data_IF_520212728656
#
_entry.id   IF_520212728656
#
_cell.length_a   1.000
_cell.length_b   1.000
_cell.length_c   1.000
_cell.angle_alpha   90.00
_cell.angle_beta   90.00
_cell.angle_gamma   90.00
#
_symmetry.space_group_name_H-M   'P 1'
#
loop_
_entity.id
_entity.type
_entity.pdbx_description
1 polymer ?
#
# COMPACT_ATOMS: atom_id res chain seq x y z
N UNK A 1 11.05 22.47 36.48
CA UNK A 1 9.69 21.76 37.04
C UNK A 1 8.56 21.89 36.66
N UNK A 2 8.68 22.04 34.79
CA UNK A 2 7.51 22.19 33.86
C UNK A 2 7.22 20.96 33.31
N UNK A 3 8.41 19.73 33.58
CA UNK A 3 8.49 18.06 33.07
C UNK A 3 7.78 17.45 33.38
N UNK A 4 7.60 17.75 34.95
CA UNK A 4 6.53 17.02 35.96
C UNK A 4 4.98 16.76 35.41
N UNK A 5 4.54 17.88 35.04
CA UNK A 5 3.00 17.68 34.90
C UNK A 5 2.60 17.26 33.22
N UNK A 6 3.65 17.49 32.48
CA UNK A 6 3.78 16.65 31.08
C UNK A 6 3.48 15.35 30.81
N UNK A 7 4.36 14.24 31.47
CA UNK A 7 4.31 13.15 31.25
C UNK A 7 3.18 12.65 31.49
N UNK A 8 2.12 12.90 32.57
CA UNK A 8 1.27 12.30 32.81
C UNK A 8 0.02 12.90 31.85
N UNK A 9 0.09 13.66 31.06
CA UNK A 9 -0.68 14.17 30.01
C UNK A 9 -0.38 13.41 28.64
N UNK A 10 0.79 13.35 28.46
CA UNK A 10 1.50 12.45 27.06
C UNK A 10 0.49 11.09 27.50
N UNK A 11 1.21 10.37 28.67
CA UNK A 11 0.56 8.82 29.20
C UNK A 11 -1.06 8.99 28.94
N UNK A 12 -1.72 10.29 29.37
CA UNK A 12 -3.07 10.07 29.36
C UNK A 12 -3.46 9.94 27.78
N UNK A 13 -2.92 10.56 26.75
CA UNK A 13 -3.67 10.89 25.27
C UNK A 13 -3.05 9.42 24.47
N UNK A 14 -2.04 8.52 25.21
CA UNK A 14 -1.99 7.64 24.45
C UNK A 14 -2.82 6.63 23.63
N UNK A 15 -3.92 6.07 24.45
CA UNK A 15 -4.90 5.39 23.85
C UNK A 15 -5.92 6.28 22.79
N UNK A 16 -5.68 7.54 22.47
CA UNK A 16 -6.72 8.02 21.66
C UNK A 16 -5.41 8.99 20.27
N UNK A 17 -4.09 8.87 20.58
CA UNK A 17 -2.82 9.20 20.09
C UNK A 17 -3.13 8.75 18.30
N UNK A 18 -3.44 9.34 17.56
CA UNK A 18 -3.19 9.29 15.74
C UNK A 18 -1.40 9.64 15.45
N UNK A 19 -1.47 9.18 14.49
CA UNK A 19 0.22 9.36 13.80
C UNK A 19 0.44 10.43 14.35
N UNK A 20 -0.38 11.68 13.99
CA UNK A 20 0.43 13.46 13.89
C UNK A 20 0.47 13.27 15.72
N UNK A 21 -0.50 13.25 16.61
CA UNK A 21 -0.66 13.25 17.52
C UNK A 21 0.87 12.82 18.30
N UNK A 22 1.01 11.18 17.45
CA UNK A 22 2.15 10.57 17.93
C UNK A 22 3.51 11.21 17.82
N UNK A 23 3.67 11.88 16.77
CA UNK A 23 4.66 12.48 16.27
C UNK A 23 5.06 13.61 17.25
N UNK A 24 3.96 14.63 17.44
CA UNK A 24 4.42 15.92 18.22
C UNK A 24 4.44 15.21 19.80
N UNK A 25 3.85 13.95 20.27
CA UNK A 25 4.17 13.89 21.82
C UNK A 25 5.78 13.18 21.79
N UNK A 26 6.15 12.46 20.95
CA UNK A 26 6.96 11.86 20.93
C UNK A 26 8.59 13.28 20.46
N UNK A 27 8.15 14.38 20.27
CA UNK A 27 9.03 15.58 19.89
C UNK A 27 9.06 15.92 20.95
N UNK A 28 7.77 16.21 22.05
CA UNK A 28 7.35 17.10 23.49
C UNK A 28 8.71 15.97 24.29
N UNK A 29 8.63 14.36 24.12
CA UNK A 29 8.92 13.29 24.77
C UNK A 29 10.73 13.64 25.00
N UNK A 30 10.90 14.33 23.64
CA UNK A 30 12.56 13.95 23.29
C UNK A 30 13.23 15.65 24.02
N UNK A 31 12.55 16.58 24.47
CA UNK A 31 12.91 17.67 25.28
C UNK A 31 12.55 17.34 27.16
N UNK A 32 12.14 16.34 27.20
CA UNK A 32 11.95 15.85 28.96
C UNK A 32 12.87 15.39 29.46
N UNK A 33 13.07 15.24 30.93
CA UNK A 33 13.91 14.13 31.45
C UNK A 33 13.65 12.49 30.96
N UNK A 34 14.91 11.94 30.17
CA UNK A 34 15.24 10.79 29.71
C UNK A 34 14.49 9.54 30.94
N UNK A 35 14.79 9.82 32.10
CA UNK A 35 14.51 8.79 32.99
C UNK A 35 13.40 9.25 33.17
N UNK A 36 12.77 9.66 33.14
CA UNK A 36 11.34 9.92 33.97
C UNK A 36 10.50 9.56 32.70
N UNK A 37 10.90 9.76 31.45
CA UNK A 37 9.96 9.67 30.22
C UNK A 37 9.91 7.93 30.03
N UNK A 38 11.54 7.74 29.97
CA UNK A 38 11.52 6.86 29.51
C UNK A 38 10.88 5.27 30.57
N UNK A 39 10.97 5.23 31.92
CA UNK A 39 10.69 4.82 32.97
C UNK A 39 9.20 4.80 32.65
N UNK A 40 8.51 5.63 32.28
CA UNK A 40 6.97 6.15 32.30
C UNK A 40 6.54 5.72 31.16
N UNK A 41 7.17 5.55 30.08
CA UNK A 41 6.64 4.72 28.91
C UNK A 41 6.62 3.39 28.78
N UNK A 42 7.77 2.75 30.01
CA UNK A 42 7.89 1.58 29.79
C UNK A 42 6.76 1.04 30.71
N UNK A 43 6.44 1.83 31.97
CA UNK A 43 5.36 1.62 32.87
C UNK A 43 3.64 1.26 32.08
N UNK A 44 3.67 2.69 31.15
CA UNK A 44 2.13 2.40 29.96
C UNK A 44 2.54 1.36 29.47
N UNK A 45 3.36 0.69 28.65
CA UNK A 45 3.51 -0.52 28.06
C UNK A 45 3.09 -1.70 28.99
N UNK A 46 3.31 -2.00 30.11
CA UNK A 46 3.20 -3.25 30.66
C UNK A 46 2.02 -3.33 31.07
N UNK A 47 1.10 -1.86 31.23
CA UNK A 47 0.19 -1.50 32.15
C UNK A 47 -1.18 -2.20 31.76
N UNK A 48 -1.66 -3.07 32.60
CA UNK A 48 -2.44 -4.55 31.83
C UNK A 48 -4.22 -3.62 31.61
N UNK A 49 -4.58 -2.73 31.81
CA UNK A 49 -5.66 -1.54 31.45
C UNK A 49 -5.96 -1.26 30.46
N UNK A 50 -4.49 -0.77 29.90
CA UNK A 50 -4.13 -0.22 28.97
C UNK A 50 -4.38 -0.78 27.77
N UNK A 51 -4.82 -0.05 26.60
CA UNK A 51 -5.87 -0.38 25.30
C UNK A 51 -4.04 -1.08 24.37
N UNK A 52 -4.37 -1.96 23.71
CA UNK A 52 -3.09 -2.24 22.57
C UNK A 52 -2.24 -0.91 21.75
N UNK A 53 -3.60 -0.12 21.35
CA UNK A 53 -3.11 1.23 20.33
C UNK A 53 -2.41 2.09 22.07
N UNK A 54 -2.27 2.29 22.38
CA UNK A 54 -1.77 2.66 23.82
C UNK A 54 -0.44 2.40 24.38
N UNK A 55 -0.74 1.00 24.30
CA UNK A 55 0.85 0.16 24.26
C UNK A 55 2.01 0.36 23.12
N UNK A 56 1.17 0.40 22.09
CA UNK A 56 2.26 0.58 20.72
C UNK A 56 2.72 2.14 20.77
N UNK A 57 1.84 3.08 20.76
CA UNK A 57 2.40 4.47 20.62
C UNK A 57 3.23 4.45 22.02
N UNK A 58 3.60 3.88 23.61
CA UNK A 58 4.09 4.06 24.03
C UNK A 58 5.92 3.47 23.62
N UNK A 59 5.39 2.17 22.99
CA UNK A 59 6.42 1.60 21.97
C UNK A 59 7.37 2.48 20.86
N UNK A 60 6.36 2.74 20.53
CA UNK A 60 6.75 3.51 18.91
C UNK A 60 7.68 5.09 19.54
N UNK A 61 6.88 5.70 20.76
CA UNK A 61 7.73 6.97 21.58
C UNK A 61 8.83 6.37 21.85
N UNK A 62 8.78 5.29 22.47
CA UNK A 62 10.06 4.55 23.06
C UNK A 62 11.35 4.57 21.82
N UNK A 63 11.00 3.49 20.87
CA UNK A 63 11.71 3.07 19.85
C UNK A 63 12.34 4.52 19.23
N UNK A 64 11.18 5.42 18.45
CA UNK A 64 11.57 6.36 17.44
C UNK A 64 12.37 7.50 17.98
N UNK A 65 11.30 8.17 19.12
CA UNK A 65 12.20 9.19 19.61
C UNK A 65 12.77 8.99 20.72
N UNK A 66 12.98 7.99 21.68
CA UNK A 66 13.87 8.00 22.91
C UNK A 66 15.13 7.40 22.87
N UNK A 67 15.12 6.29 21.16
CA UNK A 67 15.95 5.54 21.15
C UNK A 67 16.44 4.29 21.80
N UNK A 68 15.11 3.60 22.19
CA UNK A 68 15.39 2.63 23.36
C UNK A 68 14.17 1.34 22.65
N UNK A 69 14.99 0.65 22.42
CA UNK A 69 14.04 -0.86 20.93
C UNK A 69 13.51 -1.68 22.59
N UNK A 70 11.85 -1.94 22.42
CA UNK A 70 11.17 -2.35 23.45
C UNK A 70 11.99 -3.56 23.26
N UNK A 71 11.90 -4.12 24.63
CA UNK A 71 12.35 -5.86 24.48
C UNK A 71 10.71 -6.42 24.31
N UNK A 72 11.32 -7.80 23.49
CA UNK A 72 10.46 -9.06 22.59
C UNK A 72 9.23 -9.44 23.79
N UNK A 73 9.63 -9.52 25.10
CA UNK A 73 8.32 -9.76 25.89
C UNK A 73 7.49 -8.91 25.96
N UNK A 74 7.83 -7.29 25.57
CA UNK A 74 6.70 -6.13 25.47
C UNK A 74 6.15 -6.56 24.27
N UNK A 75 6.32 -6.89 22.93
CA UNK A 75 5.80 -7.18 22.28
C UNK A 75 4.32 -8.31 22.60
N UNK A 76 5.02 -9.72 22.93
CA UNK A 76 4.36 -10.53 23.74
C UNK A 76 3.02 -10.33 24.00
N UNK A 77 3.22 -9.01 24.97
CA UNK A 77 2.03 -8.47 25.96
C UNK A 77 0.68 -8.18 25.51
N UNK A 78 0.89 -8.04 24.04
CA UNK A 78 -0.48 -7.40 23.59
C UNK A 78 -1.30 -7.99 23.56
N UNK A 79 -2.78 -7.55 23.80
CA UNK A 79 -3.85 -8.78 23.51
C UNK A 79 -4.41 -9.28 22.34
N UNK A 80 -4.29 -8.09 21.33
CA UNK A 80 -4.86 -7.96 20.36
C UNK A 80 -3.73 -7.60 18.92
N UNK A 81 -2.90 -8.37 18.43
CA UNK A 81 -1.82 -8.14 17.63
C UNK A 81 -2.42 -8.00 15.92
N UNK A 82 -3.89 -8.39 16.02
CA UNK A 82 -4.60 -8.05 14.43
C UNK A 82 -4.76 -7.02 14.39
N UNK A 83 -5.97 -6.52 15.58
CA UNK A 83 -6.09 -4.79 15.72
C UNK A 83 -5.00 -3.87 15.68
N UNK A 84 -3.92 -4.23 15.52
CA UNK A 84 -2.00 -3.38 15.55
C UNK A 84 -2.08 -3.26 14.00
N UNK A 85 -2.13 -4.20 13.60
CA UNK A 85 -1.78 -4.63 12.10
C UNK A 85 -2.84 -4.19 11.18
N UNK A 86 -4.01 -3.82 11.41
CA UNK A 86 -5.28 -3.08 10.88
C UNK A 86 -4.95 -1.69 11.27
N UNK A 87 -4.71 -1.45 12.69
CA UNK A 87 -4.41 -0.05 12.67
C UNK A 87 -3.36 0.42 12.05
N UNK A 88 -1.90 0.09 11.45
CA UNK A 88 -0.88 0.41 10.79
C UNK A 88 -1.43 0.31 9.36
N UNK A 89 -2.03 -0.68 8.65
CA UNK A 89 -3.34 -0.53 7.35
C UNK A 89 -3.97 0.65 7.02
N UNK A 90 -4.91 0.92 8.10
CA UNK A 90 -5.52 2.17 8.02
C UNK A 90 -4.64 3.81 8.06
N UNK A 91 -3.23 3.47 8.50
CA UNK A 91 -2.49 4.84 8.00
C UNK A 91 -2.09 4.86 6.79
N UNK A 92 -1.52 3.73 6.27
CA UNK A 92 -1.03 3.78 5.49
C UNK A 92 -1.87 3.92 4.10
N UNK A 93 -2.88 2.97 4.30
CA UNK A 93 -4.23 3.04 3.54
C UNK A 93 -4.45 5.16 3.30
N UNK A 94 -4.25 5.64 3.91
CA UNK A 94 -4.52 7.20 4.50
C UNK A 94 -3.35 8.09 3.63
N UNK A 95 -2.08 7.37 4.32
CA UNK A 95 -0.81 8.13 3.53
C UNK A 95 -1.04 8.10 2.33
N UNK A 96 -1.12 6.96 1.55
CA UNK A 96 -1.56 6.32 0.23
C UNK A 96 -2.17 7.43 -0.71
N UNK A 97 -3.70 7.98 -0.41
CA UNK A 97 -4.54 8.51 -0.70
C UNK A 97 -3.74 10.13 -0.96
N UNK A 98 -2.17 10.27 -0.34
CA UNK A 98 -1.55 11.61 -1.40
C UNK A 98 -0.18 10.77 -1.89
N UNK A 99 -0.15 10.26 -1.33
CA UNK A 99 1.52 9.61 -2.20
C UNK A 99 1.10 7.56 -2.54
N UNK A 100 0.53 7.39 -3.55
CA UNK A 100 0.23 6.14 -4.11
C UNK A 100 1.78 4.91 -3.75
N UNK A 101 2.89 6.01 -3.48
CA UNK A 101 3.97 4.92 -3.38
C UNK A 101 4.46 3.76 -2.46
N UNK A 102 3.62 4.64 -1.57
CA UNK A 102 3.49 4.01 0.06
C UNK A 102 2.85 2.76 0.06
N UNK A 103 1.58 2.73 -0.59
CA UNK A 103 0.82 1.67 -1.27
C UNK A 103 1.99 0.47 -1.60
N UNK A 104 2.60 1.09 -2.49
CA UNK A 104 3.68 0.15 -3.25
C UNK A 104 4.82 -0.77 -2.06
N UNK A 105 4.93 0.11 -1.53
CA UNK A 105 6.53 -0.27 -0.92
C UNK A 105 5.67 -1.07 0.50
N UNK A 106 4.29 -0.36 0.83
CA UNK A 106 3.70 -1.82 1.71
C UNK A 106 3.91 -2.91 1.48
N UNK A 107 3.21 -2.73 0.24
CA UNK A 107 3.10 -4.07 -0.43
C UNK A 107 4.33 -5.42 -0.78
N UNK A 108 5.46 -4.51 -1.57
CA UNK A 108 6.66 -4.68 -1.59
C UNK A 108 6.98 -5.42 0.03
N UNK A 109 6.69 -4.96 0.99
CA UNK A 109 7.15 -5.28 2.51
C UNK A 109 6.65 -6.42 2.85
N UNK A 110 5.23 -6.90 1.85
CA UNK A 110 4.60 -8.04 2.39
C UNK A 110 5.17 -9.61 1.87
N UNK A 111 5.59 -9.46 0.87
CA UNK A 111 6.83 -10.56 0.53
C UNK A 111 7.50 -10.85 0.90
N UNK A 112 7.99 -10.12 2.03
CA UNK A 112 8.95 -10.95 3.37
C UNK A 112 8.15 -11.45 4.57
N UNK A 113 7.35 -11.12 4.25
CA UNK A 113 6.45 -11.83 5.25
C UNK A 113 5.57 -12.97 5.30
N UNK A 114 6.03 -13.61 6.61
CA UNK A 114 5.24 -14.90 6.32
C UNK A 114 3.61 -15.11 6.14
N UNK A 115 3.24 -16.36 5.20
CA UNK A 115 2.16 -16.13 4.45
C UNK A 115 0.47 -16.02 5.24
N UNK A 116 0.76 -16.17 6.57
CA UNK A 116 -0.61 -16.12 7.52
C UNK A 116 -0.10 -14.79 7.87
N UNK A 117 0.19 -13.89 8.18
CA UNK A 117 0.70 -12.09 8.34
C UNK A 117 -0.56 -11.86 6.77
N UNK A 118 0.13 -12.01 5.86
CA UNK A 118 -0.47 -11.55 4.34
C UNK A 118 -1.93 -11.98 4.09
N UNK A 119 -2.47 -12.94 4.66
CA UNK A 119 -3.44 -13.68 4.86
C UNK A 119 -4.46 -12.72 5.79
N UNK A 120 -3.76 -12.78 6.56
CA UNK A 120 -4.40 -11.54 8.02
C UNK A 120 -4.76 -10.11 7.31
N UNK A 121 -3.95 -9.57 6.68
CA UNK A 121 -3.93 -8.58 6.05
C UNK A 121 -5.20 -8.27 4.77
N UNK A 122 -5.10 -9.25 4.25
CA UNK A 122 -6.15 -9.66 2.93
C UNK A 122 -7.58 -9.64 3.96
N UNK A 123 -7.80 -10.33 4.96
CA UNK A 123 -9.08 -10.40 5.75
C UNK A 123 -9.25 -9.20 6.28
N UNK A 124 -8.27 -8.41 6.76
CA UNK A 124 -8.89 -7.52 7.09
C UNK A 124 -9.30 -6.31 5.99
N UNK A 125 -8.79 -6.25 4.84
CA UNK A 125 -8.91 -5.36 3.51
C UNK A 125 -10.15 -5.68 3.47
N UNK A 126 -10.62 -7.30 3.24
CA UNK A 126 -11.73 -7.89 3.14
C UNK A 126 -13.13 -6.94 4.13
N UNK A 127 -12.58 -7.19 5.06
CA UNK A 127 -13.56 -6.40 6.20
C UNK A 127 -13.94 -5.03 5.75
N UNK A 128 -12.72 -4.50 5.74
CA UNK A 128 -13.01 -3.11 5.31
C UNK A 128 -14.09 -2.96 4.06
N UNK A 129 -13.88 -3.57 3.57
CA UNK A 129 -14.78 -3.71 1.89
C UNK A 129 -15.99 -3.88 1.95
N UNK A 130 -16.68 -4.59 3.06
CA UNK A 130 -17.64 -4.98 3.39
C UNK A 130 -18.45 -3.77 4.33
N UNK A 131 -18.17 -3.26 5.28
CA UNK A 131 -18.50 -2.34 6.16
C UNK A 131 -19.12 -0.91 4.73
N UNK A 132 -20.68 -0.99 5.30
CA UNK A 132 -21.26 0.39 4.32
C UNK A 132 -21.38 1.69 5.15
N UNK A 133 -21.13 1.23 7.00
CA UNK A 133 -20.87 2.63 7.41
C UNK A 133 -19.80 3.64 7.65
N UNK A 134 -20.59 5.20 7.26
CA UNK A 134 -19.64 6.58 7.64
C UNK A 134 -18.82 6.01 8.85
N UNK A 135 -17.27 6.96 8.59
CA UNK A 135 -16.78 7.42 7.66
C UNK A 135 -15.45 6.21 6.40
N UNK A 136 -15.93 4.59 6.92
CA UNK A 136 -14.84 4.08 5.92
C UNK A 136 -15.45 3.94 4.98
N UNK A 137 -14.14 4.64 3.55
CA UNK A 137 -14.20 4.25 2.12
C UNK A 137 -13.97 2.86 2.13
N UNK A 138 -15.19 1.89 1.76
CA UNK A 138 -14.72 0.41 1.38
C UNK A 138 -14.02 0.21 0.41
N UNK A 139 -14.05 1.42 -1.00
CA UNK A 139 -13.04 1.38 -2.52
C UNK A 139 -11.61 1.43 -1.82
N UNK A 140 -11.65 1.72 -0.37
CA UNK A 140 -9.89 2.06 0.20
C UNK A 140 -9.44 0.66 0.15
N UNK A 141 -10.04 -0.42 -0.08
CA UNK A 141 -9.01 -1.94 0.14
C UNK A 141 -9.08 -2.52 -1.25
N UNK A 142 -9.90 -1.93 -2.19
CA UNK A 142 -10.21 -2.49 -3.61
C UNK A 142 -8.10 -2.92 -4.23
N UNK A 143 -7.40 -1.86 -3.89
CA UNK A 143 -6.22 -1.53 -4.72
C UNK A 143 -5.07 -2.24 -3.99
N UNK A 144 -4.91 -2.44 -3.06
CA UNK A 144 -4.44 -3.17 -2.27
C UNK A 144 -4.51 -4.76 -2.63
N UNK A 145 -5.92 -5.46 -2.37
CA UNK A 145 -6.23 -6.38 -3.03
C UNK A 145 -5.92 -6.88 -4.21
N UNK A 146 -6.14 -5.78 -5.24
CA UNK A 146 -5.51 -5.95 -6.42
C UNK A 146 -4.29 -6.23 -6.74
N UNK A 147 -3.08 -5.71 -6.10
CA UNK A 147 -1.55 -5.34 -5.99
C UNK A 147 -1.46 -7.09 -5.32
N UNK A 148 -1.92 -7.75 -3.82
CA UNK A 148 -1.90 -9.07 -3.60
C UNK A 148 -2.29 -10.20 -4.81
N UNK A 149 -3.58 -9.71 -5.43
CA UNK A 149 -3.53 -10.72 -5.99
C UNK A 149 -2.84 -10.99 -7.03
N UNK A 150 -1.62 -10.24 -7.44
CA UNK A 150 -0.39 -10.46 -8.35
C UNK A 150 0.32 -11.60 -7.55
N UNK A 151 0.41 -11.75 -6.51
CA UNK A 151 1.56 -12.50 -5.26
C UNK A 151 1.62 -13.86 -6.74
N UNK A 152 3.06 -14.23 -5.92
CA UNK A 152 3.47 -15.71 -6.44
C UNK A 152 2.83 -16.51 -5.61
N UNK A 153 2.40 -16.65 -4.45
CA UNK A 153 2.03 -17.80 -3.41
C UNK A 153 0.55 -17.76 -3.93
N UNK A 154 -0.09 -18.58 -4.16
CA UNK A 154 -1.54 -18.95 -4.86
C UNK A 154 -2.47 -18.59 -3.56
N UNK A 155 -2.29 -19.20 -2.28
CA UNK A 155 -2.81 -18.94 -1.41
C UNK A 155 -3.84 -17.60 -0.84
N UNK A 156 -2.36 -16.12 -1.44
CA UNK A 156 -2.47 -15.59 -1.27
C UNK A 156 -3.42 -14.28 -1.98
N UNK A 157 -2.96 -15.15 -3.60
CA UNK A 157 -3.68 -14.38 -4.57
C UNK A 157 -5.15 -14.65 -4.61
N UNK A 158 -5.15 -15.89 -4.45
CA UNK A 158 -6.72 -16.69 -4.23
C UNK A 158 -7.28 -15.91 -3.17
N UNK A 159 -7.09 -15.56 -1.79
CA UNK A 159 -7.46 -15.23 -1.02
C UNK A 159 -8.00 -13.45 -1.88
N UNK A 160 -7.08 -12.71 -1.78
CA UNK A 160 -7.29 -11.03 -2.34
C UNK A 160 -8.30 -11.14 -3.28
N UNK A 161 -8.28 -12.26 -4.34
CA UNK A 161 -9.28 -12.15 -5.82
C UNK A 161 -10.72 -12.52 -5.01
N UNK A 162 -10.37 -13.54 -4.09
CA UNK A 162 -12.23 -13.99 -3.26
C UNK A 162 -12.62 -12.65 -1.99
N UNK A 163 -11.31 -11.79 -1.70
CA UNK A 163 -12.02 -10.33 -1.25
C UNK A 163 -12.56 -9.89 -2.27
N UNK A 164 -11.97 -9.50 -2.94
CA UNK A 164 -12.68 -8.60 -4.04
C UNK A 164 -13.63 -8.48 -4.76
N UNK A 165 -13.55 -10.17 -5.10
CA UNK A 165 -15.12 -11.13 -5.32
C UNK A 165 -16.55 -11.14 -4.25
N UNK A 166 -16.16 -10.56 -3.17
CA UNK A 166 -17.02 -10.81 -1.99
C UNK A 166 -17.22 -8.87 -1.87
N UNK A 167 -17.02 -8.23 -2.53
CA UNK A 167 -16.93 -6.90 -2.57
C UNK A 167 -18.03 -6.18 -3.44
N UNK A 168 -19.28 -5.48 -2.96
CA UNK A 168 -20.44 -5.03 -3.76
C UNK A 168 -20.11 -3.99 -4.32
N UNK A 169 -18.92 -3.50 -5.14
CA UNK A 169 -18.17 -2.29 -5.55
C UNK A 169 -17.76 -2.27 -7.08
N UNK A 170 -18.26 -1.64 -7.93
CA UNK A 170 -17.97 -1.69 -9.14
C UNK A 170 -16.51 -1.28 -9.18
N UNK A 171 -15.54 -1.07 -8.57
CA UNK A 171 -14.20 -0.73 -8.82
C UNK A 171 -13.64 -2.23 -8.53
N UNK A 172 -14.38 -2.85 -7.72
CA UNK A 172 -14.09 -4.52 -7.73
C UNK A 172 -13.80 -5.28 -8.58
N UNK A 173 -15.19 -5.23 -9.09
CA UNK A 173 -15.23 -5.64 -10.89
C UNK A 173 -14.32 -4.89 -11.82
N UNK A 174 -14.26 -3.64 -11.32
CA UNK A 174 -13.69 -3.02 -12.36
C UNK A 174 -11.50 -4.14 -12.28
N UNK A 175 -11.44 -3.96 -10.93
CA UNK A 175 -10.12 -5.01 -10.19
C UNK A 175 -9.90 -5.67 -10.95
N UNK A 176 -11.26 -6.64 -10.61
CA UNK A 176 -10.69 -8.39 -11.25
C UNK A 176 -10.93 -8.35 -13.09
N UNK A 177 -11.80 -7.29 -13.37
CA UNK A 177 -11.59 -7.13 -15.34
C UNK A 177 -9.97 -7.41 -15.66
N UNK A 178 -9.39 -5.99 -14.79
CA UNK A 178 -7.74 -5.85 -14.81
C UNK A 178 -6.49 -7.00 -14.84
N UNK A 179 -7.20 -7.79 -13.59
CA UNK A 179 -6.49 -8.64 -13.07
C UNK A 179 -6.88 -10.03 -14.15
N UNK A 180 -7.85 -10.44 -14.81
CA UNK A 180 -7.98 -11.63 -15.62
C UNK A 180 -7.03 -11.83 -16.83
N UNK A 181 -6.30 -10.55 -17.22
CA UNK A 181 -4.91 -10.74 -18.15
C UNK A 181 -3.48 -11.37 -17.43
N UNK A 182 -3.40 -11.28 -16.03
CA UNK A 182 -2.45 -10.79 -15.50
C UNK A 182 -2.17 -11.79 -14.22
N UNK A 183 -3.38 -12.29 -14.12
CA UNK A 183 -3.25 -13.14 -12.45
C UNK A 183 -2.62 -14.49 -12.71
N UNK A 184 -2.20 -15.05 -11.49
CA UNK A 184 -1.70 -16.13 -11.63
C UNK A 184 -2.30 -17.35 -12.44
N UNK A 185 -1.84 -18.30 -13.35
CA UNK A 185 -3.40 -18.85 -14.29
C UNK A 185 -4.47 -19.77 -13.32
N UNK A 186 -3.39 -20.36 -12.42
CA UNK A 186 -4.96 -21.62 -11.14
C UNK A 186 -5.12 -20.53 -11.01
N UNK A 187 -5.85 -19.39 -10.53
CA UNK A 187 -6.41 -18.47 -10.02
C UNK A 187 -7.28 -17.94 -10.98
N UNK A 188 -6.84 -17.51 -12.15
CA UNK A 188 -7.82 -17.00 -13.54
C UNK A 188 -9.10 -17.35 -13.32
N UNK A 189 -9.51 -18.97 -13.35
CA UNK A 189 -10.88 -19.01 -13.36
C UNK A 189 -11.79 -18.61 -11.89
N UNK A 190 -10.91 -19.12 -10.83
CA UNK A 190 -11.92 -18.37 -9.56
C UNK A 190 -12.05 -16.35 -9.85
N UNK A 191 -11.23 -15.97 -10.64
CA UNK A 191 -11.40 -14.63 -10.91
C UNK A 191 -12.48 -14.67 -12.09
N UNK A 192 -12.75 -15.14 -13.04
CA UNK A 192 -13.35 -15.08 -13.49
C UNK A 192 -15.00 -15.39 -12.77
N UNK A 193 -15.00 -16.12 -12.30
CA UNK A 193 -16.38 -16.82 -11.64
C UNK A 193 -16.64 -15.82 -10.69
N UNK A 194 -15.85 -15.06 -10.20
CA UNK A 194 -16.05 -14.40 -8.91
C UNK A 194 -16.77 -12.18 -9.95
N UNK A 195 -15.98 -12.17 -11.04
CA UNK A 195 -16.50 -11.65 -11.37
C UNK A 195 -17.94 -11.44 -12.08
N UNK A 196 -18.00 -13.05 -12.56
CA UNK A 196 -19.33 -12.83 -12.96
C UNK A 196 -20.51 -12.93 -12.23
N UNK A 197 -20.23 -13.58 -10.92
CA UNK A 197 -21.14 -13.31 -9.27
C UNK A 197 -21.21 -11.92 -9.42
N UNK A 198 -20.36 -11.02 -9.26
CA UNK A 198 -20.44 -9.63 -8.53
C UNK A 198 -21.52 -9.19 -10.05
N UNK A 199 -21.44 -9.13 -11.32
CA UNK A 199 -21.96 -9.22 -12.42
C UNK A 199 -23.86 -9.38 -12.14
N UNK A 200 -24.01 -11.09 -11.56
CA UNK A 200 -25.09 -11.21 -11.56
C UNK A 200 -25.98 -10.72 -10.33
N UNK A 201 -24.71 -10.40 -9.19
CA UNK A 201 -25.65 -9.43 -8.39
C UNK A 201 -26.08 -7.95 -8.10
N UNK A 202 -25.61 -7.59 -9.55
CA UNK A 202 -25.92 -6.14 -10.03
C UNK A 202 -24.77 -5.67 -9.51
N UNK A 203 -23.79 -5.56 -9.30
CA UNK A 203 -22.44 -4.56 -9.63
C UNK A 203 -22.32 -4.32 -10.90
N UNK A 204 -22.25 -2.87 -11.16
CA UNK A 204 -21.87 -2.11 -12.49
C UNK A 204 -20.54 -2.74 -12.98
N UNK A 205 -20.83 -3.21 -14.39
CA UNK A 205 -19.31 -4.08 -15.04
C UNK A 205 -19.30 -3.21 -16.23
N UNK A 206 -18.80 -1.97 -16.11
CA UNK A 206 -18.62 -1.49 -17.11
C UNK A 206 -17.07 -1.60 -18.07
N UNK A 207 -17.04 -1.58 -19.38
CA UNK A 207 -16.02 -2.06 -20.26
C UNK A 207 -15.02 -1.01 -19.82
N UNK A 208 -13.89 -1.83 -19.80
CA UNK A 208 -12.59 -0.91 -19.85
C UNK A 208 -12.58 -0.09 -20.80
N UNK A 209 -12.01 0.63 -20.45
CA UNK A 209 -11.77 2.59 -21.44
C UNK A 209 -10.78 1.76 -22.18
N UNK A 210 -11.04 2.38 -23.71
CA UNK A 210 -9.50 2.39 -25.05
C UNK A 210 -8.80 3.13 -24.26
N UNK A 211 -7.51 2.85 -24.42
CA UNK A 211 -6.53 3.32 -23.74
C UNK A 211 -6.50 4.83 -24.33
N UNK A 212 -6.28 5.93 -23.50
CA UNK A 212 -6.31 7.51 -23.70
C UNK A 212 -5.77 7.73 -24.60
N UNK A 213 -5.70 8.84 -25.90
CA UNK A 213 -5.25 8.76 -27.20
C UNK A 213 -3.84 9.66 -27.11
N UNK A 214 -3.74 10.42 -25.78
CA UNK A 214 -2.25 10.92 -24.61
C UNK A 214 -1.11 9.89 -24.27
N UNK A 215 -1.72 8.81 -24.22
CA UNK A 215 -0.83 7.86 -24.18
C UNK A 215 0.27 7.46 -25.74
N UNK A 216 1.32 7.32 -25.41
CA UNK A 216 2.07 6.62 -26.64
C UNK A 216 3.24 6.25 -26.07
N UNK A 217 3.81 4.43 -26.63
CA UNK A 217 4.55 3.34 -26.29
C UNK A 217 6.03 4.10 -27.42
N UNK A 218 7.25 3.67 -26.88
CA UNK A 218 8.44 3.96 -27.50
C UNK A 218 9.60 2.48 -26.99
N UNK A 219 9.34 2.24 -28.26
CA UNK A 219 9.86 0.67 -28.16
C UNK A 219 11.56 0.52 -28.71
N UNK A 220 12.97 0.11 -27.56
CA UNK A 220 13.86 -0.30 -28.07
C UNK A 220 13.84 -1.54 -29.12
N UNK A 221 15.06 -1.63 -29.71
CA UNK A 221 15.54 -2.84 -30.46
C UNK A 221 15.58 -3.66 -29.58
N UNK A 222 15.58 -5.37 -29.90
CA UNK A 222 16.32 -5.61 -28.40
C UNK A 222 18.19 -5.85 -28.58
N UNK A 223 18.58 -5.74 -27.38
CA UNK A 223 19.88 -5.59 -27.00
C UNK A 223 20.90 -7.24 -27.46
N UNK A 224 22.17 -6.95 -27.30
CA UNK A 224 23.07 -8.19 -27.43
C UNK A 224 22.80 -9.21 -26.27
N UNK A 225 22.06 -8.82 -25.06
CA UNK A 225 21.48 -9.69 -24.20
C UNK A 225 20.02 -10.11 -24.24
N UNK A 226 19.09 -9.95 -25.51
CA UNK A 226 17.48 -10.01 -25.61
C UNK A 226 17.11 -9.36 -24.54
N UNK A 227 17.62 -7.95 -24.50
CA UNK A 227 16.38 -7.20 -23.52
C UNK A 227 16.08 -5.70 -24.35
N UNK A 228 14.79 -5.46 -24.09
CA UNK A 228 14.36 -4.77 -24.62
C UNK A 228 13.28 -3.73 -24.05
N UNK A 229 14.12 -2.47 -24.17
CA UNK A 229 12.88 -1.25 -23.20
C UNK A 229 11.79 -1.27 -23.91
N UNK A 230 10.41 -0.56 -23.04
CA UNK A 230 9.50 -0.36 -23.63
C UNK A 230 8.42 1.08 -22.52
N UNK A 231 8.65 2.11 -22.87
CA UNK A 231 8.52 3.26 -22.38
C UNK A 231 6.65 3.81 -22.67
N UNK A 232 6.53 3.23 -21.51
CA UNK A 232 4.86 4.27 -21.77
C UNK A 232 4.71 5.78 -21.50
N UNK A 233 4.84 6.24 -22.27
CA UNK A 233 4.43 8.12 -22.53
C UNK A 233 2.79 8.49 -22.48
N UNK A 234 2.78 8.70 -20.51
CA UNK A 234 1.56 9.90 -20.95
C UNK A 234 1.38 11.64 -21.13
N UNK A 235 1.68 12.45 -22.07
CA UNK A 235 1.46 13.73 -21.57
C UNK A 235 0.49 14.41 -22.80
N UNK A 236 -0.37 15.11 -22.34
CA UNK A 236 -0.99 16.32 -23.03
C UNK A 236 0.13 17.10 -23.55
N UNK A 237 -0.64 18.08 -25.02
CA UNK A 237 0.21 18.80 -25.48
C UNK A 237 0.43 20.13 -24.61
N UNK A 238 -0.41 20.37 -23.38
CA UNK A 238 -0.67 21.59 -22.60
C UNK A 238 0.38 21.05 -21.64
N UNK A 239 1.04 20.25 -21.16
CA UNK A 239 1.00 20.34 -19.67
C UNK A 239 2.90 20.40 -19.91
N UNK A 240 3.88 20.69 -19.03
CA UNK A 240 5.22 20.96 -18.91
C UNK A 240 5.60 19.68 -18.23
N UNK A 241 4.91 18.51 -17.90
CA UNK A 241 5.48 17.18 -17.30
C UNK A 241 4.39 16.28 -17.91
N UNK A 242 5.18 15.25 -18.13
CA UNK A 242 4.08 13.60 -18.52
C UNK A 242 4.78 12.79 -16.98
N UNK A 243 3.53 12.02 -17.55
CA UNK A 243 3.51 10.39 -16.58
C UNK A 243 4.70 9.69 -17.80
N UNK A 244 5.32 9.08 -16.56
CA UNK A 244 6.10 7.89 -18.03
C UNK A 244 6.60 6.88 -16.94
N UNK A 245 6.54 5.20 -17.73
CA UNK A 245 6.56 3.88 -17.32
C UNK A 245 7.72 3.48 -18.28
N UNK A 246 8.50 3.25 -17.53
CA UNK A 246 9.47 2.20 -18.41
C UNK A 246 9.65 0.78 -17.89
N UNK A 247 9.79 -0.24 -18.90
CA UNK A 247 9.41 -1.67 -18.27
C UNK A 247 10.75 -2.17 -18.97
N UNK A 248 11.65 -2.68 -18.44
CA UNK A 248 12.51 -3.49 -19.03
C UNK A 248 11.99 -5.30 -19.53
N UNK A 249 11.85 -5.64 -20.61
CA UNK A 249 11.88 -6.52 -21.04
C UNK A 249 13.04 -7.69 -21.17
N UNK A 250 13.04 -8.86 -20.89
CA UNK A 250 13.93 -9.98 -21.15
C UNK A 250 13.51 -11.30 -22.22
N UNK A 251 13.88 -11.67 -23.26
CA UNK A 251 13.42 -12.97 -23.68
C UNK A 251 13.21 -14.20 -23.27
N UNK A 252 13.96 -14.25 -21.90
CA UNK A 252 14.04 -15.62 -21.07
C UNK A 252 12.88 -15.18 -19.86
N UNK A 253 12.89 -13.48 -19.64
CA UNK A 253 12.69 -13.27 -18.22
C UNK A 253 11.45 -12.77 -18.44
N UNK A 254 10.93 -12.12 -19.51
CA UNK A 254 9.39 -11.37 -19.43
C UNK A 254 9.67 -9.88 -19.19
N UNK A 255 8.95 -9.24 -18.36
CA UNK A 255 9.18 -7.88 -17.73
C UNK A 255 10.31 -8.32 -16.18
N UNK A 256 11.48 -7.76 -16.21
CA UNK A 256 12.53 -7.84 -15.52
C UNK A 256 12.69 -6.93 -14.56
N UNK A 257 12.53 -5.30 -15.32
CA UNK A 257 12.57 -4.31 -13.99
C UNK A 257 11.34 -3.15 -14.88
N UNK A 258 10.65 -2.73 -13.90
CA UNK A 258 9.78 -0.96 -14.30
C UNK A 258 10.55 0.02 -13.43
N UNK A 259 10.32 0.77 -14.08
CA UNK A 259 10.68 2.49 -13.26
C UNK A 259 9.06 3.02 -13.84
N UNK A 260 8.44 3.65 -13.00
CA UNK A 260 7.63 4.96 -13.00
C UNK A 260 8.05 6.18 -12.61
N UNK A 261 7.34 7.31 -12.86
CA UNK A 261 7.74 8.33 -12.77
C UNK A 261 6.44 9.28 -12.69
N UNK A 262 5.42 9.35 -12.02
CA UNK A 262 4.23 11.01 -12.18
C UNK A 262 4.77 11.93 -12.96
N UNK A 263 5.68 12.56 -12.62
CA UNK A 263 6.32 13.58 -13.47
C UNK A 263 7.24 13.99 -14.01
N UNK A 264 7.51 13.39 -15.39
CA UNK A 264 8.70 14.12 -15.62
C UNK A 264 8.55 15.07 -16.99
N UNK A 265 9.93 16.13 -16.43
CA UNK A 265 9.57 17.41 -17.97
C UNK A 265 9.70 16.68 -19.05
N UNK A 266 8.70 16.94 -19.87
CA UNK A 266 8.63 16.89 -21.29
C UNK A 266 9.53 16.92 -22.35
N UNK A 267 10.59 17.78 -21.76
CA UNK A 267 11.84 18.51 -22.48
C UNK A 267 13.14 17.33 -22.17
N UNK A 268 12.80 16.91 -21.23
CA UNK A 268 13.71 15.60 -21.07
C UNK A 268 13.04 13.77 -21.79
N UNK A 269 12.08 13.80 -22.24
CA UNK A 269 11.17 12.98 -22.96
C UNK A 269 11.42 13.16 -24.35
N UNK A 270 11.71 11.91 -25.50
CA UNK A 270 11.68 11.95 -26.88
C UNK A 270 10.19 12.90 -27.08
N UNK A 271 10.45 13.61 -28.51
CA UNK A 271 9.50 14.40 -28.62
C UNK A 271 8.40 13.48 -29.37
N UNK A 272 6.79 13.87 -29.13
CA UNK A 272 5.94 12.87 -29.82
C UNK A 272 5.99 12.98 -31.48
N UNK A 273 6.02 11.59 -32.16
CA UNK A 273 6.17 11.05 -33.27
C UNK A 273 5.34 10.44 -34.09
N UNK A 274 5.00 10.55 -35.08
CA UNK A 274 4.21 9.22 -35.70
C UNK A 274 4.29 8.11 -35.42
N UNK A 275 3.50 6.89 -35.05
CA UNK A 275 3.88 5.61 -34.95
C UNK A 275 5.09 5.34 -36.46
N UNK A 276 6.15 4.41 -35.79
CA UNK A 276 7.02 3.92 -37.03
C UNK A 276 8.22 4.96 -36.81
N UNK A 277 7.72 6.22 -36.16
CA UNK A 277 9.17 7.25 -35.89
C UNK A 277 10.35 6.38 -35.41
N UNK A 278 11.64 6.17 -35.63
CA UNK A 278 12.98 5.93 -35.13
C UNK A 278 13.55 7.19 -34.43
N UNK A 279 13.69 7.67 -32.80
CA UNK A 279 14.05 8.25 -32.47
C UNK A 279 15.67 8.03 -31.68
N UNK A 280 16.33 8.70 -31.89
CA UNK A 280 17.85 8.43 -31.68
C UNK A 280 17.77 9.42 -30.22
N UNK A 281 18.09 8.27 -29.51
CA UNK A 281 18.46 8.71 -27.94
C UNK A 281 20.29 8.48 -27.92
N UNK A 282 20.58 9.95 -28.28
CA UNK A 282 21.92 9.92 -27.37
C UNK A 282 22.75 10.33 -26.19
#
# INVERSE_FOLDING_TARGET
MLGSQVIPTLIGNLDRADARLLAAMGAVASHLDPEEVIMAMRSAVIHPQRTDRGRIGAMTILERFLGQRPDDDLLASLKDPEGVAVSSLEEVLEEAESSPATLIHYIEGLDQQEPQIVLAVAASLRAMGQVSDPPLKPQRAVEPLRMMAQDVREEIAAEAVDALGSMGLPEAARALQTLLPIVWPPVQPLAERLLRKLQFSGVEVAPLPAPEPEWRALISPLNGLGQQSVWFIQGSRWSEYARFLNVLLSDRGGAVEAIGQARVPVQMLPPRQSPGHLHDVA
#
